data_IF_421290028288
#
_entry.id   IF_421290028288
#
_cell.length_a   1.000
_cell.length_b   1.000
_cell.length_c   1.000
_cell.angle_alpha   90.00
_cell.angle_beta   90.00
_cell.angle_gamma   90.00
#
_symmetry.space_group_name_H-M   'P 1'
#
loop_
_entity.id
_entity.type
_entity.pdbx_description
1 polymer ?
#
# COMPACT_ATOMS: atom_id res chain seq x y z
N UNK A 1 4.69 -17.06 29.22
CA UNK A 1 3.37 -16.36 28.47
C UNK A 1 4.26 -15.50 27.40
N UNK A 2 3.44 -16.08 26.18
CA UNK A 2 4.16 -15.69 25.22
C UNK A 2 3.91 -14.96 24.19
N UNK A 3 3.48 -13.31 24.54
CA UNK A 3 2.66 -12.71 23.72
C UNK A 3 3.19 -11.51 23.63
N UNK A 4 4.63 -11.08 23.26
CA UNK A 4 5.18 -10.01 22.94
C UNK A 4 5.60 -9.45 22.02
N UNK A 5 4.72 -9.73 20.93
CA UNK A 5 4.48 -9.89 19.47
C UNK A 5 3.27 -8.70 19.24
N UNK A 6 2.93 -7.65 20.07
CA UNK A 6 1.72 -6.50 20.25
C UNK A 6 2.50 -6.03 19.48
N UNK A 7 3.79 -6.08 18.63
CA UNK A 7 4.45 -4.50 17.40
C UNK A 7 3.83 -5.29 16.46
N UNK A 8 2.87 -4.51 15.86
CA UNK A 8 2.35 -4.04 14.73
C UNK A 8 2.32 -5.71 13.67
N UNK A 9 1.10 -6.13 13.17
CA UNK A 9 1.54 -7.47 12.27
C UNK A 9 2.04 -6.89 10.83
N UNK A 10 2.66 -7.83 9.84
CA UNK A 10 2.86 -7.58 8.55
C UNK A 10 2.03 -6.97 7.94
N UNK A 11 0.59 -7.80 7.63
CA UNK A 11 -0.32 -6.83 7.15
C UNK A 11 -0.57 -5.33 7.31
N UNK A 12 -0.48 -4.69 8.70
CA UNK A 12 -0.58 -3.28 9.04
C UNK A 12 0.54 -2.99 8.73
N UNK A 13 1.98 -3.08 8.69
CA UNK A 13 3.25 -2.94 8.38
C UNK A 13 2.98 -2.30 6.66
N UNK A 14 2.27 -3.42 6.15
CA UNK A 14 2.21 -2.98 4.51
C UNK A 14 1.41 -1.89 3.92
N UNK A 15 0.31 -1.85 4.89
CA UNK A 15 -0.76 -0.92 4.42
C UNK A 15 -0.38 0.66 5.26
N UNK A 16 0.67 0.57 6.12
CA UNK A 16 1.28 1.67 6.59
C UNK A 16 2.60 2.35 6.10
N UNK A 17 3.29 1.55 5.42
CA UNK A 17 4.62 2.11 4.36
C UNK A 17 3.47 2.16 3.18
N UNK A 18 2.80 1.58 2.57
CA UNK A 18 1.68 2.56 1.57
C UNK A 18 1.22 3.80 1.43
N UNK A 19 0.32 3.76 3.11
CA UNK A 19 0.01 5.31 3.65
C UNK A 19 1.65 6.23 3.71
N UNK A 20 2.57 6.09 4.45
CA UNK A 20 3.50 6.44 4.29
C UNK A 20 3.71 7.16 2.86
N UNK A 21 4.51 6.50 2.16
CA UNK A 21 4.60 6.74 0.76
C UNK A 21 3.65 7.79 -0.26
N UNK A 22 2.39 7.57 -0.12
CA UNK A 22 1.07 7.92 -0.15
C UNK A 22 1.60 9.66 0.09
N UNK A 23 1.79 9.93 1.59
CA UNK A 23 1.85 11.65 2.19
C UNK A 23 3.18 11.92 1.84
N UNK A 24 3.81 11.28 1.51
CA UNK A 24 5.08 12.24 0.95
C UNK A 24 4.91 12.40 0.35
N UNK A 25 3.69 12.38 -1.16
CA UNK A 25 3.99 12.85 -2.24
C UNK A 25 2.83 13.34 -2.52
N UNK A 26 1.69 13.57 -1.76
CA UNK A 26 0.65 14.27 -1.61
C UNK A 26 0.47 15.66 -2.02
N UNK A 27 1.45 16.28 -2.69
CA UNK A 27 1.97 17.76 -2.96
C UNK A 27 1.29 18.11 -4.13
N UNK A 28 1.57 16.41 -4.95
CA UNK A 28 1.43 16.70 -6.18
C UNK A 28 0.40 16.65 -7.01
N UNK A 29 -0.64 16.30 -5.96
CA UNK A 29 -2.67 15.95 -6.28
C UNK A 29 -2.35 14.52 -6.99
N UNK A 30 -3.87 14.25 -6.51
CA UNK A 30 -4.34 12.67 -6.44
C UNK A 30 -3.53 12.02 -7.38
N UNK A 31 -4.19 12.38 -8.96
CA UNK A 31 -3.77 11.50 -9.85
C UNK A 31 -2.16 11.30 -10.10
N UNK A 32 -1.56 12.47 -9.80
CA UNK A 32 0.25 12.13 -10.01
C UNK A 32 0.91 11.63 -8.61
N UNK A 33 0.50 12.14 -7.82
CA UNK A 33 0.89 10.96 -6.25
C UNK A 33 0.42 8.90 -6.49
N UNK A 34 -0.85 8.96 -6.68
CA UNK A 34 -0.83 7.57 -6.74
C UNK A 34 -0.51 6.46 -8.27
N UNK A 35 -0.46 7.82 -9.03
CA UNK A 35 1.29 6.98 -10.11
C UNK A 35 2.50 7.03 -9.46
N UNK A 36 2.83 7.72 -8.77
CA UNK A 36 4.49 7.91 -8.20
C UNK A 36 4.08 6.96 -7.27
N UNK A 37 3.19 6.68 -6.69
CA UNK A 37 3.03 5.23 -5.59
C UNK A 37 3.01 4.16 -6.22
N UNK A 38 2.37 3.85 -7.18
CA UNK A 38 2.38 2.83 -8.21
C UNK A 38 3.93 2.33 -8.40
N UNK A 39 4.32 3.15 -9.30
CA UNK A 39 5.78 2.97 -9.59
C UNK A 39 6.91 2.87 -8.57
N UNK A 40 6.60 3.47 -6.99
CA UNK A 40 7.47 2.94 -6.25
C UNK A 40 7.02 1.63 -6.11
N UNK A 41 6.07 1.77 -5.16
CA UNK A 41 5.51 -0.02 -4.42
C UNK A 41 6.33 -1.09 -5.84
N UNK A 42 6.24 -0.94 -7.07
CA UNK A 42 6.56 -1.67 -8.15
C UNK A 42 8.31 -2.04 -8.22
N UNK A 43 8.78 -1.25 -8.05
CA UNK A 43 10.05 -0.61 -7.97
C UNK A 43 11.18 -1.30 -6.93
N UNK A 44 10.45 -1.38 -5.85
CA UNK A 44 10.97 -1.37 -4.14
C UNK A 44 10.19 -2.57 -3.78
N UNK A 45 9.10 -3.46 -4.19
CA UNK A 45 8.25 -4.21 -3.44
C UNK A 45 8.49 -5.40 -3.64
N UNK A 46 9.00 -6.58 -3.04
CA UNK A 46 8.53 -8.04 -4.00
C UNK A 46 7.40 -8.41 -4.38
N UNK A 47 7.23 -8.96 -5.48
CA UNK A 47 5.85 -9.42 -6.22
C UNK A 47 5.24 -9.69 -4.97
N UNK A 48 5.53 -10.96 -3.97
CA UNK A 48 4.52 -11.21 -2.80
C UNK A 48 3.59 -10.17 -1.78
N UNK A 49 4.71 -9.39 -1.69
CA UNK A 49 4.32 -7.90 -0.69
C UNK A 49 2.79 -7.11 -1.71
N UNK A 50 3.03 -6.92 -3.09
CA UNK A 50 2.00 -6.12 -3.71
C UNK A 50 0.78 -7.20 -4.18
N UNK A 51 1.11 -8.52 -4.20
CA UNK A 51 -0.19 -9.28 -4.05
C UNK A 51 -0.90 -9.51 -2.43
N UNK A 52 -0.64 -8.95 -1.40
CA UNK A 52 -0.44 -8.70 -0.03
C UNK A 52 -1.57 -7.68 0.22
N UNK A 53 -0.60 -6.31 -0.51
CA UNK A 53 -1.42 -5.47 -0.15
C UNK A 53 -2.59 -5.09 -1.19
N UNK A 54 -2.80 -5.76 -2.15
CA UNK A 54 -4.11 -5.63 -3.06
C UNK A 54 -5.62 -6.49 -2.46
N UNK A 55 -4.34 -7.72 -1.75
CA UNK A 55 -5.82 -8.52 -1.02
C UNK A 55 -6.12 -7.61 0.43
N UNK A 56 -5.21 -7.05 0.68
CA UNK A 56 -5.30 -6.34 1.77
C UNK A 56 -6.43 -4.74 1.01
N UNK A 57 -6.11 -4.72 0.50
CA UNK A 57 -7.21 -3.21 -0.21
C UNK A 57 -8.51 -3.74 -0.23
N UNK A 58 -8.55 -5.05 -0.75
CA UNK A 58 -9.84 -5.47 -0.38
C UNK A 58 -10.85 -5.73 0.78
N UNK A 59 -10.03 -6.56 1.17
CA UNK A 59 -10.58 -6.96 2.87
C UNK A 59 -10.84 -5.68 3.71
N UNK A 60 -9.94 -5.08 3.39
CA UNK A 60 -9.95 -3.81 4.55
C UNK A 60 -9.65 -2.28 3.40
N UNK A 61 -10.66 -1.79 3.19
CA UNK A 61 -10.42 -0.96 2.07
C UNK A 61 -10.43 0.41 2.70
N UNK A 62 -10.89 0.89 4.02
CA UNK A 62 -10.86 2.05 4.74
C UNK A 62 -9.26 2.45 5.06
N UNK A 63 -8.73 1.20 5.47
CA UNK A 63 -7.09 1.25 6.06
C UNK A 63 -6.03 2.00 5.16
N UNK A 64 -6.39 1.97 3.53
CA UNK A 64 -5.97 3.03 2.67
C UNK A 64 -6.49 4.17 2.47
N UNK A 65 -5.34 5.35 2.73
CA UNK A 65 -5.40 6.56 2.11
C UNK A 65 -6.00 6.59 0.37
N UNK A 66 -6.43 7.38 0.42
CA UNK A 66 -7.22 7.60 -1.09
C UNK A 66 -6.17 7.23 -2.05
N UNK A 67 -4.84 8.14 -1.93
CA UNK A 67 -4.04 7.60 -2.91
C UNK A 67 -3.56 6.78 -2.75
N UNK A 68 -2.89 5.98 -1.82
CA UNK A 68 -2.76 4.66 -1.64
C UNK A 68 -3.22 3.51 -2.21
N UNK A 69 -5.05 3.69 -1.87
CA UNK A 69 -5.75 2.80 -2.47
C UNK A 69 -6.22 2.92 -4.01
N UNK A 70 -6.34 4.15 -4.66
CA UNK A 70 -5.91 4.58 -5.95
C UNK A 70 -4.96 3.78 -6.26
N UNK A 71 -2.95 3.98 -6.03
CA UNK A 71 -2.29 3.28 -6.46
C UNK A 71 -2.52 1.93 -6.65
N UNK A 72 -3.27 1.24 -5.34
CA UNK A 72 -3.42 -0.39 -5.31
C UNK A 72 -4.24 -1.04 -5.97
N UNK A 73 -5.05 -0.25 -6.61
CA UNK A 73 -5.92 -0.22 -7.54
C UNK A 73 -4.83 -0.53 -9.01
N UNK A 74 -4.25 0.15 -9.37
CA UNK A 74 -3.40 0.62 -10.64
C UNK A 74 -2.24 -1.50 -10.58
N UNK A 75 -2.12 -1.17 -9.66
CA UNK A 75 -1.01 -2.10 -9.29
C UNK A 75 -2.09 -3.57 -9.12
N UNK A 76 -2.87 -3.74 -8.79
CA UNK A 76 -3.93 -5.01 -9.22
C UNK A 76 -4.17 -5.31 -10.93
N UNK A 77 -4.50 -4.21 -11.75
CA UNK A 77 -4.58 -4.30 -13.18
C UNK A 77 -3.20 -4.99 -13.70
N UNK A 78 -2.17 -4.68 -13.50
CA UNK A 78 -0.77 -4.96 -14.06
C UNK A 78 -0.37 -6.24 -13.31
N UNK A 79 -1.01 -6.68 -11.97
CA UNK A 79 -0.71 -8.22 -11.39
C UNK A 79 -1.46 -9.88 -12.00
N UNK A 80 -1.70 -9.70 -13.10
CA UNK A 80 -2.03 -10.97 -13.90
C UNK A 80 -1.27 -12.13 -13.66
#
# INVERSE_FOLDING_TARGET
>A
MNDENAVMSTADRLIYMANQIARNVAVMGQDEAAAMVEDHIRSFWDPMMRRQIVALAAERPDALSPIAAAAVGRIAVHCR
#
